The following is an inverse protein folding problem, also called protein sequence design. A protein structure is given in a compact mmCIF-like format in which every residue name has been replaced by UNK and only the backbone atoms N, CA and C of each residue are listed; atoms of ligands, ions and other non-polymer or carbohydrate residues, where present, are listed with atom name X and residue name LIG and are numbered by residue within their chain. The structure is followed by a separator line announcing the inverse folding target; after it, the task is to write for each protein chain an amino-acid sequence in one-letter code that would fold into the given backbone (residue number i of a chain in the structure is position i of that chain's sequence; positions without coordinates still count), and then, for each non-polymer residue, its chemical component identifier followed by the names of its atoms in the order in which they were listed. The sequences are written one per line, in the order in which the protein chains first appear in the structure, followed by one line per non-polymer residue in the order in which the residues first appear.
data_IF_857074326289
#
_entry.id   IF_857074326289
#
_cell.length_a   1.000
_cell.length_b   1.000
_cell.length_c   1.000
_cell.angle_alpha   90.00
_cell.angle_beta   90.00
_cell.angle_gamma   90.00
#
_symmetry.space_group_name_H-M   'P 1'
#
loop_
_entity.id
_entity.type
_entity.pdbx_description
1 polymer ?
#
# COMPACT_ATOMS: atom_id res chain seq x y z
N UNK A 1 -4.99 -7.00 -25.51
CA UNK A 1 -5.57 -7.66 -24.65
C UNK A 1 -4.71 -8.04 -23.39
N UNK A 2 -4.98 -7.06 -22.20
CA UNK A 2 -4.15 -7.49 -20.94
C UNK A 2 -5.11 -8.35 -20.11
N UNK A 3 -4.30 -8.69 -19.25
CA UNK A 3 -4.04 -9.20 -17.84
C UNK A 3 -3.20 -9.64 -17.12
N UNK A 4 -3.23 -8.67 -16.53
CA UNK A 4 -2.19 -9.11 -15.16
C UNK A 4 -3.38 -8.80 -13.68
N UNK A 5 -2.79 -9.97 -13.15
CA UNK A 5 -3.76 -10.37 -12.54
C UNK A 5 -2.90 -9.74 -10.89
N UNK A 6 -3.31 -8.74 -10.21
CA UNK A 6 -2.87 -8.13 -9.00
C UNK A 6 -3.64 -9.50 -7.81
N UNK A 7 -2.67 -9.38 -6.96
CA UNK A 7 -3.23 -10.06 -5.47
C UNK A 7 -3.34 -11.28 -4.78
N UNK A 8 -2.11 -11.63 -4.73
CA UNK A 8 -2.19 -12.02 -3.28
C UNK A 8 -1.00 -11.96 -2.52
N UNK A 9 -1.60 -10.59 -1.69
CA UNK A 9 -0.21 -10.36 -0.22
C UNK A 9 -0.89 -11.41 0.72
N UNK A 10 -0.18 -12.44 0.56
CA UNK A 10 0.39 -13.03 1.74
C UNK A 10 0.61 -12.61 2.93
N UNK A 11 -0.65 -12.33 3.53
CA UNK A 11 -0.56 -11.96 5.28
C UNK A 11 0.37 -12.82 5.91
N UNK A 12 1.37 -12.34 6.25
CA UNK A 12 2.20 -13.13 7.12
C UNK A 12 1.96 -13.04 8.50
N UNK A 13 1.17 -13.99 8.82
CA UNK A 13 1.01 -14.47 10.16
C UNK A 13 2.07 -14.54 10.98
N UNK A 14 2.37 -13.26 11.63
CA UNK A 14 3.25 -13.07 12.57
C UNK A 14 2.29 -13.14 14.39
N UNK A 15 2.99 -14.52 14.39
CA UNK A 15 2.11 -14.85 16.01
C UNK A 15 2.17 -13.75 16.79
N UNK A 16 1.74 -13.51 17.04
CA UNK A 16 0.75 -12.32 18.24
C UNK A 16 1.33 -12.92 19.55
N UNK A 17 2.71 -12.99 20.50
CA UNK A 17 3.05 -12.98 21.25
C UNK A 17 2.23 -12.08 22.00
N UNK A 18 1.12 -12.20 22.80
CA UNK A 18 0.42 -11.27 23.55
C UNK A 18 1.64 -10.25 24.63
N UNK A 19 2.10 -9.32 24.70
CA UNK A 19 3.23 -9.37 25.80
C UNK A 19 2.37 -8.77 26.94
N UNK A 20 1.14 -8.51 27.06
CA UNK A 20 0.09 -8.43 28.19
C UNK A 20 0.30 -10.26 28.63
N UNK A 21 0.35 -10.92 27.81
CA UNK A 21 0.63 -13.04 28.65
C UNK A 21 2.21 -12.86 29.33
N UNK A 22 3.39 -11.52 29.21
CA UNK A 22 4.43 -12.00 29.57
C UNK A 22 4.11 -11.50 31.14
N UNK A 23 3.42 -10.54 31.59
CA UNK A 23 3.03 -10.11 32.81
C UNK A 23 2.36 -11.29 33.50
N UNK A 24 1.45 -11.92 33.09
CA UNK A 24 0.66 -13.18 33.92
C UNK A 24 1.58 -14.06 34.09
N UNK A 25 2.73 -14.07 33.42
CA UNK A 25 3.77 -14.49 33.65
C UNK A 25 4.78 -14.31 35.16
N UNK A 26 4.34 -13.02 35.42
CA UNK A 26 5.08 -12.78 36.61
C UNK A 26 4.99 -13.92 38.17
N UNK A 27 5.62 -14.16 38.87
CA UNK A 27 5.23 -15.48 39.59
C UNK A 27 4.09 -14.58 40.44
N UNK A 28 3.37 -15.46 41.28
CA UNK A 28 1.78 -14.87 42.00
C UNK A 28 2.68 -14.46 42.99
N UNK A 29 2.14 -13.40 43.88
CA UNK A 29 2.76 -13.35 45.02
C UNK A 29 2.36 -14.32 46.41
N UNK A 30 4.03 -14.52 46.88
CA UNK A 30 3.40 -15.89 47.58
C UNK A 30 2.65 -15.24 49.08
N UNK A 31 1.67 -15.76 49.14
CA UNK A 31 1.12 -15.94 50.38
C UNK A 31 1.68 -15.64 51.58
N UNK A 32 1.90 -14.38 52.31
CA UNK A 32 3.10 -14.68 53.39
C UNK A 32 2.16 -15.17 54.84
N UNK A 33 2.09 -15.96 54.59
CA UNK A 33 2.25 -16.77 56.11
C UNK A 33 3.34 -17.13 56.69
N UNK A 34 3.75 -16.58 56.82
CA UNK A 34 5.05 -16.05 57.89
C UNK A 34 4.83 -17.48 59.05
N UNK A 35 4.88 -18.73 58.65
CA UNK A 35 5.72 -19.21 59.85
C UNK A 35 7.13 -18.58 60.52
N UNK A 36 7.30 -18.35 61.49
CA UNK A 36 8.77 -18.04 62.25
C UNK A 36 9.19 -18.82 62.22
N UNK A 37 10.28 -18.92 61.48
CA UNK A 37 10.60 -20.08 61.20
C UNK A 37 12.23 -20.28 62.23
N UNK A 38 12.47 -21.25 62.72
CA UNK A 38 13.58 -21.46 63.74
C UNK A 38 15.20 -21.13 63.04
N UNK A 39 15.05 -19.72 62.85
CA UNK A 39 16.70 -19.54 62.23
C UNK A 39 17.39 -19.11 63.34
N UNK A 40 18.68 -19.53 63.52
CA UNK A 40 19.38 -18.98 64.52
C UNK A 40 20.10 -17.68 64.16
N UNK A 41 19.71 -17.18 65.49
CA UNK A 41 20.22 -15.39 64.66
C UNK A 41 21.55 -15.09 63.58
N UNK A 42 22.42 -16.04 63.50
CA UNK A 42 23.59 -16.11 62.68
C UNK A 42 23.04 -15.60 61.33
N UNK A 43 22.17 -17.30 60.96
CA UNK A 43 21.50 -17.60 59.91
C UNK A 43 20.99 -16.56 59.30
N UNK A 44 19.86 -16.08 59.71
CA UNK A 44 19.55 -14.86 59.70
C UNK A 44 20.01 -13.56 59.20
N UNK A 45 20.83 -13.11 60.31
CA UNK A 45 21.79 -12.31 59.77
C UNK A 45 22.67 -12.12 58.50
N UNK A 46 22.57 -13.69 57.77
CA UNK A 46 23.60 -13.95 56.39
C UNK A 46 22.15 -13.64 55.39
N UNK A 47 21.30 -14.78 55.92
CA UNK A 47 19.67 -14.30 54.70
C UNK A 47 19.98 -12.87 54.63
N UNK A 48 19.35 -12.29 55.45
CA UNK A 48 19.08 -10.76 55.64
C UNK A 48 19.98 -9.81 54.81
N UNK A 49 21.24 -10.04 54.62
CA UNK A 49 22.54 -9.62 54.05
C UNK A 49 22.41 -9.79 52.49
N UNK A 50 21.91 -11.57 52.51
CA UNK A 50 21.76 -12.10 50.71
C UNK A 50 20.97 -10.81 49.90
N UNK A 51 19.57 -11.25 50.96
CA UNK A 51 18.16 -10.61 50.12
C UNK A 51 18.28 -9.11 50.22
N UNK A 52 19.33 -8.01 50.91
CA UNK A 52 19.90 -6.57 50.16
C UNK A 52 20.07 -6.87 48.97
N UNK A 53 21.62 -7.73 49.38
CA UNK A 53 22.01 -7.70 47.90
C UNK A 53 21.53 -8.16 46.54
N UNK A 54 20.94 -9.26 46.92
CA UNK A 54 19.71 -9.29 45.39
C UNK A 54 18.58 -8.51 45.33
N UNK A 55 18.11 -7.66 45.72
CA UNK A 55 17.46 -6.63 45.66
C UNK A 55 18.03 -5.78 44.40
N UNK A 56 19.41 -5.26 45.22
CA UNK A 56 20.31 -4.21 44.14
C UNK A 56 20.05 -4.79 43.01
N UNK A 57 20.83 -6.11 43.22
CA UNK A 57 20.98 -7.00 41.68
C UNK A 57 19.97 -6.74 40.67
N UNK A 58 19.16 -7.34 41.66
CA UNK A 58 17.80 -7.31 40.21
C UNK A 58 17.44 -6.18 40.18
N UNK A 59 17.24 -4.91 40.89
CA UNK A 59 16.94 -3.46 40.45
C UNK A 59 17.76 -3.29 39.28
N UNK A 60 19.49 -3.10 39.22
CA UNK A 60 20.25 -2.82 38.09
C UNK A 60 20.59 -3.80 36.77
N UNK A 61 19.85 -5.28 37.23
CA UNK A 61 19.38 -5.80 35.72
C UNK A 61 18.24 -5.64 35.19
N UNK A 62 17.16 -5.26 35.54
CA UNK A 62 15.61 -4.36 35.52
C UNK A 62 16.27 -3.33 34.28
N UNK A 63 17.28 -2.18 35.00
CA UNK A 63 17.14 -0.91 34.26
C UNK A 63 18.31 -1.23 33.43
N UNK A 64 18.74 -2.28 33.31
CA UNK A 64 19.48 -2.90 32.15
C UNK A 64 19.15 -3.53 30.90
N UNK A 65 17.80 -3.55 31.13
CA UNK A 65 17.19 -4.94 29.92
C UNK A 65 16.30 -3.60 29.06
N UNK A 66 15.89 -4.10 27.86
CA UNK A 66 15.28 -3.78 27.16
C UNK A 66 13.53 -4.94 26.67
N UNK A 67 14.32 -5.99 27.23
CA UNK A 67 13.19 -6.95 26.99
C UNK A 67 12.33 -7.57 28.21
N UNK A 68 11.22 -7.39 27.78
CA UNK A 68 10.10 -7.87 28.57
C UNK A 68 10.35 -8.96 29.24
N UNK A 69 10.60 -10.13 28.10
CA UNK A 69 10.71 -11.30 28.55
C UNK A 69 11.98 -12.09 29.68
N UNK A 70 12.87 -11.16 29.44
CA UNK A 70 13.84 -11.16 29.97
C UNK A 70 14.00 -10.72 31.88
N UNK A 71 13.30 -9.44 31.49
CA UNK A 71 13.12 -9.27 32.98
C UNK A 71 11.50 -9.96 33.90
N UNK A 72 10.71 -10.55 33.01
CA UNK A 72 10.03 -11.42 33.91
C UNK A 72 10.59 -12.77 34.23
N UNK A 73 12.00 -12.99 33.72
CA UNK A 73 12.35 -14.30 34.23
C UNK A 73 13.60 -13.74 35.01
N UNK A 74 14.41 -12.59 35.46
CA UNK A 74 14.85 -12.24 35.98
C UNK A 74 14.08 -11.51 37.29
N UNK A 75 13.03 -11.28 37.20
CA UNK A 75 12.19 -11.42 38.58
C UNK A 75 12.37 -12.59 39.44
N UNK A 76 10.93 -13.44 38.47
CA UNK A 76 10.96 -14.39 38.78
C UNK A 76 11.72 -15.45 39.96
N UNK A 77 13.05 -15.11 38.88
CA UNK A 77 14.31 -16.11 39.64
C UNK A 77 14.83 -15.30 41.34
N UNK A 78 14.33 -14.20 41.31
CA UNK A 78 14.99 -13.02 42.30
C UNK A 78 14.00 -13.06 43.58
N UNK A 79 12.76 -13.42 42.71
CA UNK A 79 11.72 -13.50 44.42
C UNK A 79 11.64 -15.05 44.62
N UNK A 80 11.85 -16.34 43.68
CA UNK A 80 12.05 -17.35 44.00
C UNK A 80 13.23 -17.40 45.15
N UNK A 81 14.32 -16.41 44.68
CA UNK A 81 15.70 -16.48 46.10
C UNK A 81 15.07 -15.55 46.96
N UNK A 82 14.37 -14.71 47.05
CA UNK A 82 14.29 -13.84 48.42
C UNK A 82 13.31 -14.69 49.85
N UNK A 83 12.00 -15.83 48.68
CA UNK A 83 11.30 -16.65 49.35
C UNK A 83 11.98 -17.60 50.13
N UNK A 84 13.12 -18.04 49.74
CA UNK A 84 13.91 -18.86 50.14
C UNK A 84 14.77 -18.46 51.58
N UNK A 85 14.86 -17.15 51.47
CA UNK A 85 15.39 -16.20 52.20
C UNK A 85 14.67 -15.92 53.40
N UNK A 86 13.13 -16.41 53.33
CA UNK A 86 12.25 -16.01 53.96
C UNK A 86 11.98 -14.30 54.23
N UNK A 87 12.45 -13.23 53.35
CA UNK A 87 12.53 -12.19 53.06
C UNK A 87 11.03 -11.61 52.76
N UNK A 88 11.07 -10.23 53.25
CA UNK A 88 9.52 -9.43 53.01
C UNK A 88 9.90 -8.74 52.14
N UNK A 89 9.47 -8.79 50.62
CA UNK A 89 9.84 -8.50 49.14
C UNK A 89 8.27 -7.54 48.74
N UNK A 90 7.26 -7.70 49.86
CA UNK A 90 5.65 -6.97 49.11
C UNK A 90 6.00 -5.67 48.21
N UNK A 91 6.96 -4.69 48.43
CA UNK A 91 7.13 -3.62 48.10
C UNK A 91 7.95 -3.50 46.73
N UNK A 92 8.81 -4.22 47.15
CA UNK A 92 9.66 -4.15 45.91
C UNK A 92 8.89 -5.33 44.61
N UNK A 93 7.83 -6.54 45.29
CA UNK A 93 7.47 -7.04 43.93
C UNK A 93 6.34 -6.02 43.44
N UNK A 94 5.73 -5.07 43.92
CA UNK A 94 4.72 -4.32 42.99
C UNK A 94 5.49 -2.98 42.60
N UNK A 95 6.70 -2.71 43.25
CA UNK A 95 7.44 -1.93 42.20
C UNK A 95 7.93 -2.81 41.09
N UNK A 96 8.34 -3.68 40.76
CA UNK A 96 8.83 -4.29 39.64
C UNK A 96 7.98 -4.78 38.77
N UNK A 97 6.80 -5.13 39.60
CA UNK A 97 5.57 -5.98 38.64
C UNK A 97 5.04 -4.10 37.88
N UNK A 98 5.36 -3.38 38.25
CA UNK A 98 4.51 -1.82 37.91
C UNK A 98 6.10 -1.33 36.81
N UNK A 99 7.01 -1.73 37.03
CA UNK A 99 8.20 -1.24 36.22
C UNK A 99 8.16 -2.60 35.05
N UNK A 100 7.65 -3.47 34.86
CA UNK A 100 7.57 -4.44 34.07
C UNK A 100 6.12 -4.06 33.10
N UNK A 101 5.61 -3.41 34.10
CA UNK A 101 4.17 -3.47 32.62
C UNK A 101 4.02 -2.13 32.12
N UNK A 102 4.92 -1.30 32.65
CA UNK A 102 5.56 0.16 31.93
C UNK A 102 6.37 -0.20 30.75
N UNK A 103 7.09 -1.14 30.86
CA UNK A 103 7.86 -1.65 29.54
C UNK A 103 6.90 -2.24 28.45
N UNK A 104 5.76 -3.24 28.95
CA UNK A 104 4.81 -3.97 28.33
C UNK A 104 4.17 -2.97 27.14
N UNK A 105 3.79 -1.93 28.00
CA UNK A 105 2.91 -0.67 27.55
C UNK A 105 3.95 0.30 26.34
N UNK A 106 5.21 0.07 26.88
CA UNK A 106 5.61 0.93 25.50
C UNK A 106 6.27 0.34 24.52
N UNK A 107 6.72 -0.83 24.53
CA UNK A 107 6.87 -2.37 23.80
C UNK A 107 5.63 -2.57 22.77
N UNK A 108 4.16 -2.09 23.25
CA UNK A 108 3.61 -2.30 22.47
C UNK A 108 2.55 -1.10 21.52
N UNK A 109 3.02 0.19 22.28
CA UNK A 109 3.04 1.62 21.60
C UNK A 109 3.92 1.68 20.66
N UNK A 110 5.20 1.23 20.48
CA UNK A 110 6.59 1.02 19.94
C UNK A 110 6.08 0.22 18.44
N UNK A 111 5.50 -0.78 18.89
CA UNK A 111 5.11 -2.06 17.69
C UNK A 111 3.49 -1.09 16.80
N UNK A 112 2.65 -0.25 17.64
CA UNK A 112 1.74 0.63 16.97
C UNK A 112 2.54 1.92 16.07
N UNK A 113 2.93 2.46 16.44
CA UNK A 113 4.17 3.91 15.74
C UNK A 113 4.90 2.99 14.52
N UNK A 114 5.48 2.08 14.94
CA UNK A 114 6.19 0.72 13.52
C UNK A 114 5.18 0.57 12.22
N UNK A 115 4.09 0.04 12.82
CA UNK A 115 3.24 -0.46 12.07
C UNK A 115 2.67 0.75 11.64
N UNK A 116 2.20 2.05 11.98
CA UNK A 116 1.64 3.50 11.77
C UNK A 116 2.93 4.18 10.62
N UNK A 117 3.60 3.72 10.67
CA UNK A 117 5.21 4.51 10.31
C UNK A 117 5.01 4.04 8.87
N UNK A 118 4.87 2.23 8.67
CA UNK A 118 4.77 1.51 7.33
C UNK A 118 3.35 1.79 6.47
N UNK A 119 2.52 2.09 7.07
CA UNK A 119 1.63 2.41 6.58
C UNK A 119 1.09 3.73 5.78
N UNK A 120 1.82 4.73 6.18
CA UNK A 120 2.25 5.91 5.77
C UNK A 120 3.25 5.99 4.81
N UNK A 121 4.03 5.30 4.72
CA UNK A 121 5.29 5.43 3.52
C UNK A 121 4.35 4.41 2.52
N UNK A 122 4.08 3.35 2.66
CA UNK A 122 3.03 2.43 1.36
C UNK A 122 2.23 3.60 1.05
N UNK A 123 1.45 4.32 1.89
CA UNK A 123 0.40 5.52 1.98
C UNK A 123 0.86 6.34 0.48
N UNK A 124 2.20 6.83 0.61
CA UNK A 124 2.80 8.17 -0.15
C UNK A 124 3.36 7.62 -1.39
N UNK A 125 4.02 6.29 -1.10
CA UNK A 125 4.26 5.64 -2.85
C UNK A 125 2.94 5.10 -3.68
N UNK A 126 1.86 5.28 -3.19
CA UNK A 126 0.39 4.82 -3.90
C UNK A 126 0.12 6.06 -4.17
N UNK A 127 -0.06 6.90 -3.71
CA UNK A 127 -0.30 8.13 -4.08
C UNK A 127 0.94 8.88 -5.31
N UNK A 128 2.10 8.70 -5.45
CA UNK A 128 3.00 8.72 -6.05
C UNK A 128 2.77 8.27 -7.55
N UNK A 129 2.32 7.06 -7.42
CA UNK A 129 2.10 6.50 -8.42
C UNK A 129 0.53 6.95 -9.44
N UNK A 130 -0.37 7.20 -8.53
CA UNK A 130 -1.60 7.51 -8.95
C UNK A 130 -1.40 8.79 -9.72
N UNK A 131 -0.26 9.90 -9.03
CA UNK A 131 -0.24 11.03 -9.87
C UNK A 131 0.58 11.16 -11.15
N UNK A 132 1.54 10.02 -10.84
CA UNK A 132 1.81 9.84 -12.48
C UNK A 132 1.19 9.05 -13.32
N UNK A 133 -0.02 8.31 -12.99
CA UNK A 133 -0.82 7.70 -13.76
C UNK A 133 -1.48 8.95 -14.43
N UNK A 134 -2.05 9.66 -13.82
CA UNK A 134 -2.83 10.81 -14.02
C UNK A 134 -2.58 11.27 -14.95
N UNK A 135 -1.13 11.89 -14.62
CA UNK A 135 -0.45 12.78 -15.62
C UNK A 135 -0.22 11.97 -17.26
N UNK A 136 0.04 11.20 -17.31
CA UNK A 136 0.40 10.01 -18.43
C UNK A 136 -0.99 10.06 -19.22
N UNK A 137 -1.84 9.81 -18.51
CA UNK A 137 -3.22 9.79 -19.18
C UNK A 137 -3.69 11.27 -19.58
N UNK A 138 -3.45 12.18 -19.00
CA UNK A 138 -3.74 13.49 -19.17
C UNK A 138 -3.12 13.82 -20.54
N UNK A 139 -1.63 13.46 -20.78
CA UNK A 139 -0.76 13.62 -22.09
C UNK A 139 -1.82 12.77 -22.98
N UNK A 140 -1.93 11.55 -22.79
CA UNK A 140 -2.78 10.92 -23.97
C UNK A 140 -3.96 11.52 -24.18
N UNK A 141 -4.74 12.13 -23.50
CA UNK A 141 -5.49 13.16 -24.01
C UNK A 141 -5.58 13.95 -24.46
N UNK A 142 -4.39 14.28 -24.52
CA UNK A 142 -3.73 15.66 -24.85
C UNK A 142 -3.52 15.48 -26.29
N UNK A 143 -2.41 14.50 -26.02
CA UNK A 143 -2.16 14.00 -27.51
C UNK A 143 -3.59 13.49 -28.67
N UNK A 144 -4.34 12.58 -28.59
CA UNK A 144 -5.73 12.19 -28.63
C UNK A 144 -6.45 13.50 -29.56
N UNK A 145 -6.90 14.12 -28.52
CA UNK A 145 -7.52 15.50 -28.88
C UNK A 145 -6.96 16.90 -29.99
N UNK A 146 -5.57 16.46 -29.69
CA UNK A 146 -4.63 17.04 -31.27
C UNK A 146 -4.93 16.40 -32.50
N UNK A 147 -5.16 15.26 -32.40
CA UNK A 147 -5.21 14.02 -33.53
C UNK A 147 -6.26 13.79 -34.16
N UNK A 148 -7.54 14.13 -33.25
CA UNK A 148 -8.73 14.72 -33.65
C UNK A 148 -9.19 16.07 -34.17
N UNK A 149 -8.50 17.07 -33.92
CA UNK A 149 -8.30 18.34 -34.47
C UNK A 149 -7.64 18.04 -36.17
N UNK A 150 -7.04 17.49 -35.57
CA UNK A 150 -6.00 17.82 -37.37
C UNK A 150 -7.06 16.33 -37.95
N UNK A 151 -7.75 15.40 -38.03
CA UNK A 151 -8.10 14.41 -38.74
C UNK A 151 -9.61 15.38 -39.38
N UNK A 152 -10.58 15.96 -38.46
CA UNK A 152 -11.30 17.37 -38.51
C UNK A 152 -11.09 17.93 -39.68
N UNK A 153 -10.18 18.55 -39.55
CA UNK A 153 -9.53 19.64 -40.82
C UNK A 153 -9.09 19.22 -41.96
N UNK A 154 -8.72 17.56 -41.55
CA UNK A 154 -8.56 17.57 -43.18
C UNK A 154 -9.77 16.62 -44.22
N UNK A 155 -10.90 16.27 -42.50
CA UNK A 155 -12.72 16.03 -43.64
C UNK A 155 -12.61 17.22 -43.94
N UNK A 156 -12.69 18.46 -43.59
CA UNK A 156 -12.90 19.88 -44.24
C UNK A 156 -12.26 19.74 -45.43
N UNK A 157 -11.25 19.96 -46.06
CA UNK A 157 -10.43 19.94 -47.15
C UNK A 157 -10.78 18.55 -48.15
N UNK A 158 -10.94 17.46 -47.87
CA UNK A 158 -11.55 16.73 -48.52
C UNK A 158 -12.78 17.30 -49.24
N UNK A 159 -13.80 17.20 -47.58
CA UNK A 159 -15.02 17.73 -48.43
C UNK A 159 -15.22 18.75 -49.62
N UNK A 160 -14.35 19.94 -49.39
CA UNK A 160 -13.97 20.66 -50.20
C UNK A 160 -14.19 20.56 -51.45
N UNK A 161 -12.64 19.72 -51.56
CA UNK A 161 -12.32 18.87 -52.85
C UNK A 161 -13.12 17.80 -53.39
N UNK A 162 -13.82 17.36 -53.15
CA UNK A 162 -15.30 16.63 -53.21
C UNK A 162 -16.47 17.13 -53.70
N UNK A 163 -16.62 18.64 -53.49
CA UNK A 163 -17.59 18.94 -53.50
C UNK A 163 -17.03 19.77 -55.47
N UNK A 164 -15.82 20.23 -55.27
CA UNK A 164 -15.33 20.73 -56.95
C UNK A 164 -14.93 19.66 -57.91
N UNK A 165 -14.84 18.64 -57.62
CA UNK A 165 -14.49 17.50 -58.72
C UNK A 165 -16.73 17.22 -58.81
N UNK A 166 -17.03 17.29 -57.91
CA UNK A 166 -18.29 16.53 -58.60
C UNK A 166 -19.24 18.08 -59.45
N UNK A 167 -18.64 19.36 -59.11
CA UNK A 167 -18.84 20.12 -60.24
C UNK A 167 -18.51 20.29 -61.51
N UNK A 168 -17.03 19.83 -61.52
CA UNK A 168 -16.35 19.32 -63.08
C UNK A 168 -16.87 18.28 -63.89
N UNK A 169 -17.51 17.37 -63.02
CA UNK A 169 -17.99 16.43 -63.53
C UNK A 169 -19.43 16.43 -64.24
N UNK A 170 -19.88 17.17 -63.53
CA UNK A 170 -21.54 18.15 -63.80
C UNK A 170 -20.98 18.45 -65.45
N UNK A 171 -20.09 19.73 -65.34
CA UNK A 171 -20.13 20.40 -66.08
C UNK A 171 -19.26 19.13 -67.62
N UNK A 172 -18.74 18.16 -67.74
CA UNK A 172 -18.40 16.90 -68.43
C UNK A 172 -19.21 16.48 -68.67
N UNK A 173 -20.33 16.28 -67.86
CA UNK A 173 -21.30 15.01 -68.40
C UNK A 173 -22.48 16.19 -68.87
N UNK A 174 -23.05 17.61 -68.91
CA UNK A 174 -23.14 18.49 -70.27
C UNK A 174 -22.65 18.50 -71.47
N UNK A 175 -21.15 18.37 -71.56
CA UNK A 175 -20.63 18.73 -72.64
C UNK A 175 -20.75 17.79 -73.27
N UNK A 176 -20.98 16.58 -72.65
CA UNK A 176 -20.99 15.22 -73.52
C UNK A 176 -22.10 14.85 -74.09
N UNK A 177 -23.24 15.08 -73.58
CA UNK A 177 -24.58 15.29 -73.95
C UNK A 177 -24.81 15.91 -75.08
N UNK A 178 -24.27 17.30 -74.87
CA UNK A 178 -24.55 18.05 -76.13
C UNK A 178 -23.50 17.64 -77.70
N UNK A 179 -22.32 17.26 -77.25
CA UNK A 179 -21.63 16.57 -77.98
C UNK A 179 -22.33 15.02 -79.11
N UNK A 180 -22.95 14.54 -78.20
CA UNK A 180 -23.87 13.44 -78.58
C UNK A 180 -24.20 14.16 -79.48
N UNK A 181 -25.19 14.91 -78.92
CA UNK A 181 -26.15 15.34 -79.93
C UNK A 181 -25.43 15.90 -81.53
N UNK A 182 -24.47 16.57 -81.34
CA UNK A 182 -23.84 17.14 -82.60
C UNK A 182 -23.49 16.07 -83.85
N UNK A 183 -23.14 14.79 -83.24
CA UNK A 183 -23.22 13.80 -83.86
C UNK A 183 -24.57 13.74 -84.20
N UNK A 184 -25.28 13.10 -83.66
CA UNK A 184 -26.39 12.59 -84.06
C UNK A 184 -27.17 13.44 -84.96
N UNK A 185 -26.96 14.66 -85.15
CA UNK A 185 -27.51 15.20 -86.38
C UNK A 185 -26.35 15.59 -87.72
N UNK A 186 -25.17 15.35 -87.14
CA UNK A 186 -24.42 15.27 -88.72
C UNK A 186 -24.67 14.16 -89.36
N UNK A 187 -24.63 12.71 -88.20
CA UNK A 187 -25.33 11.34 -89.04
C UNK A 187 -26.63 11.47 -89.50
N UNK A 188 -27.19 12.28 -89.26
CA UNK A 188 -28.93 12.39 -90.18
C UNK A 188 -28.34 13.55 -91.33
N UNK A 189 -27.64 14.48 -91.19
CA UNK A 189 -27.40 15.36 -92.65
C UNK A 189 -26.43 14.64 -93.18
N UNK A 190 -25.77 13.55 -93.46
CA UNK A 190 -25.05 12.75 -94.35
C UNK A 190 -25.61 11.55 -94.32
N UNK A 191 -26.38 11.06 -93.69
CA UNK A 191 -27.76 10.16 -94.35
C UNK A 191 -28.45 11.08 -95.37
N UNK A 192 -28.64 11.63 -95.05
CA UNK A 192 -29.29 12.54 -96.82
C UNK A 192 -28.87 13.08 -97.63
N UNK A 193 -28.03 13.20 -97.18
CA UNK A 193 -26.66 13.53 -98.81
C UNK A 193 -26.47 12.51 -99.43
N UNK A 194 -26.81 10.75 -98.69
CA UNK A 194 -26.59 9.79 -99.68
C UNK A 194 -27.42 9.18 -100.12
N UNK A 195 -28.58 9.72 -99.91
CA UNK A 195 -29.78 9.34 -100.42
C UNK A 195 -30.30 10.22 -101.45
N UNK A 196 -29.86 11.52 -101.68
CA UNK A 196 -29.58 12.54 -102.70
C UNK A 196 -28.72 12.16 -103.92
N UNK A 197 -27.75 11.42 -104.11
CA UNK A 197 -26.79 11.10 -105.04
C UNK A 197 -27.19 9.38 -105.17
N UNK A 198 -28.10 8.73 -104.80
CA UNK A 198 -29.13 7.42 -105.49
C UNK A 198 -30.07 7.57 -105.76
N UNK A 199 -30.97 8.67 -106.52
CA UNK A 199 -32.10 8.53 -107.72
C UNK A 199 -31.47 9.59 -108.74
#
# INVERSE_FOLDING_TARGET
MGRLRFGETLISGRLRNDESDLLSKLCDFPDTKFRKSELSSRKRKRCASAAVALRKALISELMSLDNVQLMVCKANDAFASLSSYHADFGDLYEAVRAFISYHCQLSEANKELESNGCLQEDMAVHQDNLLAWLNQEAEALSGTTTSIAKARKNAAVLMTRIGKTRKLLKELEEKLAQKDMEIDDLEKEGMVVLISYDG
#
